data_IF_060741392373
#
_entry.id   IF_060741392373
#
_cell.length_a   1.000
_cell.length_b   1.000
_cell.length_c   1.000
_cell.angle_alpha   90.00
_cell.angle_beta   90.00
_cell.angle_gamma   90.00
#
_symmetry.space_group_name_H-M   'P 1'
#
loop_
_entity.id
_entity.type
_entity.pdbx_description
1 polymer ?
#
# COMPACT_ATOMS: atom_id res chain seq x y z
N UNK A 1 18.60 14.88 -9.17
CA UNK A 1 17.52 13.72 -8.85
C UNK A 1 16.98 13.73 -10.77
N UNK A 2 17.03 12.63 -11.19
CA UNK A 2 16.38 12.52 -12.70
C UNK A 2 14.61 13.02 -12.04
N UNK A 3 14.26 13.50 -13.63
CA UNK A 3 12.96 14.82 -13.46
C UNK A 3 11.88 13.13 -13.00
N UNK A 4 12.22 12.08 -13.60
CA UNK A 4 11.31 10.75 -13.59
C UNK A 4 12.45 10.05 -12.86
N UNK A 5 11.58 9.44 -11.63
CA UNK A 5 12.39 8.07 -11.25
C UNK A 5 12.08 6.48 -12.07
N UNK A 6 12.43 5.78 -12.26
CA UNK A 6 12.37 4.46 -12.56
C UNK A 6 12.82 3.58 -11.67
N UNK A 7 11.74 2.91 -11.09
CA UNK A 7 11.80 1.31 -10.10
C UNK A 7 13.11 0.20 -10.78
N UNK A 8 13.78 0.32 -9.67
CA UNK A 8 14.88 -0.83 -9.74
C UNK A 8 14.10 -2.09 -9.64
N UNK A 9 12.98 -1.84 -8.41
CA UNK A 9 12.98 -3.67 -8.01
C UNK A 9 11.79 -3.50 -8.76
N UNK A 10 11.18 -5.33 -8.75
CA UNK A 10 9.64 -5.78 -8.87
C UNK A 10 9.09 -5.88 -7.49
N UNK A 11 9.79 -5.70 -6.08
CA UNK A 11 8.82 -6.29 -5.16
C UNK A 11 7.68 -5.47 -4.92
N UNK A 12 6.69 -6.20 -4.28
CA UNK A 12 5.15 -5.85 -4.24
C UNK A 12 4.62 -5.57 -5.28
N UNK A 13 4.78 -5.72 -6.33
CA UNK A 13 4.20 -5.54 -7.98
C UNK A 13 3.15 -7.21 -8.44
N UNK A 14 3.66 -8.04 -7.98
CA UNK A 14 3.44 -9.85 -7.96
C UNK A 14 1.45 -9.09 -7.70
N UNK A 15 0.75 -9.33 -8.54
CA UNK A 15 -0.93 -9.55 -7.80
C UNK A 15 -0.79 -10.66 -6.55
N UNK A 16 -2.01 -10.65 -6.02
CA UNK A 16 -2.32 -11.08 -4.66
C UNK A 16 -2.77 -12.58 -4.90
N UNK A 17 -3.27 -12.81 -6.93
CA UNK A 17 -3.80 -14.37 -6.85
C UNK A 17 -2.86 -14.90 -7.43
N UNK A 18 -1.41 -14.72 -7.92
CA UNK A 18 0.02 -15.04 -8.51
C UNK A 18 0.32 -15.51 -7.23
N UNK A 19 0.23 -14.65 -5.91
CA UNK A 19 0.82 -14.49 -4.88
C UNK A 19 0.32 -16.33 -3.99
N UNK A 20 -0.76 -16.20 -3.85
CA UNK A 20 -1.84 -17.22 -3.19
C UNK A 20 -1.85 -18.31 -3.96
N UNK A 21 -1.25 -18.68 -5.20
CA UNK A 21 -1.41 -19.85 -6.04
C UNK A 21 0.30 -20.05 -5.45
N UNK A 22 1.09 -19.53 -5.54
CA UNK A 22 2.70 -20.14 -4.96
C UNK A 22 2.69 -20.09 -3.71
N UNK A 23 2.25 -19.40 -2.82
CA UNK A 23 1.78 -19.89 -1.12
C UNK A 23 0.98 -21.34 -1.47
N UNK A 24 -0.02 -21.51 -2.14
CA UNK A 24 -0.40 -22.79 -2.08
C UNK A 24 0.28 -24.10 -2.45
N UNK A 25 1.21 -23.86 -3.37
CA UNK A 25 2.25 -24.76 -4.23
C UNK A 25 3.27 -25.39 -3.10
N UNK A 26 4.06 -23.87 -2.17
CA UNK A 26 4.90 -24.19 -1.05
C UNK A 26 4.26 -24.68 -0.01
N UNK A 27 3.07 -25.15 0.44
CA UNK A 27 2.40 -25.44 1.30
C UNK A 27 2.12 -26.77 1.25
N UNK A 28 1.70 -27.14 -0.36
CA UNK A 28 1.93 -28.94 -0.80
C UNK A 28 3.22 -29.28 -0.75
N UNK A 29 4.17 -28.65 -0.33
CA UNK A 29 5.78 -29.10 -0.17
C UNK A 29 7.01 -28.87 -1.49
N UNK A 30 6.36 -27.85 -2.32
CA UNK A 30 7.50 -27.62 -2.99
C UNK A 30 8.47 -26.82 -2.14
N UNK A 31 9.59 -26.32 -2.47
CA UNK A 31 10.22 -25.34 -2.10
C UNK A 31 10.52 -24.34 -2.71
N UNK A 32 10.54 -23.02 -1.53
CA UNK A 32 9.78 -21.56 -1.97
C UNK A 32 11.19 -21.30 -2.86
N UNK A 33 12.14 -21.53 -3.14
CA UNK A 33 13.09 -21.26 -4.07
C UNK A 33 12.70 -21.55 -5.80
N UNK A 34 12.47 -22.99 -5.83
CA UNK A 34 11.30 -23.09 -7.05
C UNK A 34 10.57 -22.99 -7.63
N UNK A 35 9.39 -22.90 -6.87
CA UNK A 35 7.83 -21.75 -7.09
C UNK A 35 8.56 -20.47 -7.64
N UNK A 36 9.55 -19.90 -6.55
CA UNK A 36 9.78 -18.40 -6.93
C UNK A 36 10.23 -17.97 -8.22
N UNK A 37 11.39 -19.21 -8.29
CA UNK A 37 11.95 -19.49 -10.13
C UNK A 37 11.04 -19.61 -10.85
N UNK A 38 10.09 -20.38 -10.67
CA UNK A 38 8.96 -21.10 -11.81
C UNK A 38 8.46 -19.49 -11.90
N UNK A 39 7.41 -19.27 -11.06
CA UNK A 39 6.48 -17.85 -11.31
C UNK A 39 7.15 -16.89 -11.84
N UNK A 40 8.32 -16.24 -11.37
CA UNK A 40 9.12 -15.12 -11.71
C UNK A 40 8.56 -14.25 -9.83
N UNK A 41 8.39 -15.02 -8.96
CA UNK A 41 8.54 -14.10 -7.82
C UNK A 41 9.63 -14.13 -7.33
N UNK A 42 9.75 -12.84 -6.94
CA UNK A 42 11.00 -12.37 -5.79
C UNK A 42 11.22 -13.39 -4.54
N UNK A 43 11.92 -14.00 -4.04
CA UNK A 43 11.86 -15.38 -3.20
C UNK A 43 12.03 -14.38 -1.64
N UNK A 44 12.06 -13.28 -1.80
CA UNK A 44 11.75 -12.67 -0.37
C UNK A 44 9.90 -12.29 -0.37
N UNK A 45 9.62 -11.65 -1.07
CA UNK A 45 8.63 -11.48 -1.60
C UNK A 45 7.58 -13.06 -0.85
N UNK A 46 7.64 -13.72 -1.80
CA UNK A 46 7.13 -15.18 -1.26
C UNK A 46 6.98 -15.31 -0.10
N UNK A 47 8.22 -15.56 0.81
CA UNK A 47 8.44 -15.95 2.20
C UNK A 47 7.76 -14.94 2.80
N UNK A 48 8.27 -13.46 2.45
CA UNK A 48 7.32 -12.77 3.69
C UNK A 48 6.14 -12.77 3.93
N UNK A 49 5.10 -13.50 2.36
CA UNK A 49 3.88 -13.49 2.47
C UNK A 49 3.22 -14.70 3.03
N UNK A 50 4.17 -15.93 3.02
CA UNK A 50 3.66 -17.09 3.97
C UNK A 50 3.73 -16.81 5.36
N UNK A 51 4.65 -16.14 5.48
CA UNK A 51 5.01 -16.41 7.13
C UNK A 51 3.49 -15.22 7.45
N UNK A 52 3.14 -14.17 6.80
CA UNK A 52 2.14 -12.91 7.43
C UNK A 52 0.73 -13.76 7.05
N UNK A 53 0.16 -14.84 6.12
CA UNK A 53 -0.65 -15.35 6.00
C UNK A 53 -0.90 -16.23 7.36
N UNK A 54 0.00 -16.60 7.73
CA UNK A 54 -0.33 -17.88 8.90
C UNK A 54 -0.64 -17.04 10.50
N UNK A 55 -0.47 -15.39 10.55
CA UNK A 55 -0.19 -14.57 11.59
C UNK A 55 -1.41 -13.77 11.33
N UNK A 56 -2.04 -13.51 10.39
CA UNK A 56 -2.81 -12.02 10.27
C UNK A 56 -3.99 -12.65 9.06
N UNK A 57 -5.52 -12.48 8.99
CA UNK A 57 -6.26 -12.54 8.62
C UNK A 57 -6.52 -11.91 7.33
N UNK A 58 -6.02 -10.48 7.48
CA UNK A 58 -5.66 -9.56 5.88
C UNK A 58 -4.52 -10.29 5.42
N UNK A 59 -4.97 -10.72 3.98
CA UNK A 59 -4.28 -11.32 2.97
C UNK A 59 -3.60 -9.59 2.14
N UNK A 60 -2.47 -9.17 2.62
CA UNK A 60 -2.54 -7.64 2.17
C UNK A 60 -1.31 -8.00 1.20
N UNK A 61 -1.41 -7.70 -0.01
CA UNK A 61 0.65 -7.54 -0.65
C UNK A 61 1.28 -5.99 -0.59
N UNK A 62 2.69 -6.49 -0.72
CA UNK A 62 3.12 -5.54 -0.97
C UNK A 62 3.66 -4.13 0.33
N UNK A 63 3.24 -3.30 0.25
CA UNK A 63 3.20 -2.03 1.42
C UNK A 63 1.92 -1.97 2.24
N UNK A 64 0.65 -2.53 1.53
CA UNK A 64 -0.59 -1.98 1.61
C UNK A 64 -1.06 -2.18 3.26
N UNK A 65 -0.43 -3.09 3.74
CA UNK A 65 -0.17 -3.66 5.26
C UNK A 65 0.00 -2.53 6.30
N UNK A 66 1.70 -2.21 5.49
CA UNK A 66 2.03 -0.92 6.27
C UNK A 66 1.63 0.45 6.99
N UNK A 67 0.70 0.57 5.46
CA UNK A 67 0.07 1.91 4.86
C UNK A 67 -1.06 1.31 5.82
N UNK A 68 -1.81 0.30 5.98
CA UNK A 68 -2.87 0.21 6.71
C UNK A 68 -2.84 0.47 8.49
N UNK A 69 -1.46 0.22 8.49
CA UNK A 69 -1.13 0.38 10.44
C UNK A 69 -0.48 2.15 10.88
N UNK A 70 -0.40 2.27 9.34
CA UNK A 70 0.17 3.98 9.94
C UNK A 70 -1.11 5.18 9.46
N UNK A 71 -2.27 4.20 9.08
CA UNK A 71 -3.26 4.72 8.84
C UNK A 71 -4.03 6.20 9.99
N UNK A 72 -4.36 7.72 9.58
CA UNK A 72 -4.39 8.59 10.73
C UNK A 72 -6.05 9.04 10.51
N UNK A 73 -6.29 8.78 9.45
CA UNK A 73 -8.28 9.25 8.94
C UNK A 73 -9.10 7.96 8.80
N UNK A 74 -10.06 7.68 9.13
CA UNK A 74 -11.18 6.54 8.57
C UNK A 74 -10.82 6.67 7.01
N UNK A 75 -11.57 5.20 6.17
CA UNK A 75 -11.57 5.88 5.00
C UNK A 75 -12.90 6.52 4.64
N UNK A 76 -13.90 6.78 5.50
CA UNK A 76 -14.81 7.98 5.39
C UNK A 76 -14.08 9.21 5.02
N UNK A 77 -13.36 9.73 6.28
CA UNK A 77 -12.55 11.11 6.22
C UNK A 77 -11.59 10.89 4.95
N UNK A 78 -11.03 9.93 4.30
CA UNK A 78 -9.74 10.20 3.53
C UNK A 78 -10.60 10.67 2.17
N UNK A 79 -12.25 10.22 2.14
CA UNK A 79 -12.52 10.20 0.82
C UNK A 79 -13.41 11.28 1.00
N UNK A 80 -14.16 12.03 2.14
CA UNK A 80 -14.19 13.56 1.87
C UNK A 80 -13.36 14.55 1.54
N UNK A 81 -11.92 14.32 2.38
CA UNK A 81 -10.86 15.33 2.03
C UNK A 81 -10.48 15.19 0.83
N UNK A 82 -10.59 13.69 0.07
CA UNK A 82 -10.32 13.76 -1.53
C UNK A 82 -11.13 14.56 -2.22
N UNK A 83 -12.46 14.57 -1.85
CA UNK A 83 -13.11 15.30 -2.65
C UNK A 83 -13.19 16.43 -2.58
N UNK A 84 -13.37 17.02 -1.40
CA UNK A 84 -12.44 18.35 -0.98
C UNK A 84 -11.91 19.10 -2.03
N UNK A 85 -10.52 18.14 -1.79
CA UNK A 85 -8.91 18.87 -2.97
C UNK A 85 -9.43 19.02 -4.12
N UNK A 86 -9.69 17.67 -4.62
CA UNK A 86 -10.60 17.85 -5.77
C UNK A 86 -11.09 18.98 -6.67
N UNK A 87 -12.28 19.64 -5.85
CA UNK A 87 -13.11 20.57 -6.25
C UNK A 87 -12.42 21.89 -5.90
N UNK A 88 -11.20 21.87 -5.00
CA UNK A 88 -10.14 23.08 -4.90
C UNK A 88 -9.69 23.56 -6.00
N UNK A 89 -9.04 21.98 -6.38
CA UNK A 89 -8.23 21.97 -7.80
C UNK A 89 -8.86 22.41 -8.42
N UNK A 90 -9.98 22.28 -8.89
CA UNK A 90 -10.94 22.36 -10.00
C UNK A 90 -10.98 24.21 -10.10
N UNK A 91 -11.26 24.45 -8.98
CA UNK A 91 -11.45 26.65 -8.93
C UNK A 91 -10.37 27.14 -8.91
N UNK A 92 -8.80 26.87 -8.43
CA UNK A 92 -7.98 27.20 -8.44
C UNK A 92 -7.08 26.87 -9.19
N UNK A 93 -7.29 26.15 -10.69
CA UNK A 93 -6.53 25.61 -11.02
C UNK A 93 -4.86 24.96 -10.74
N UNK A 94 -5.65 24.07 -9.86
CA UNK A 94 -4.64 23.67 -8.90
C UNK A 94 -3.82 23.48 -7.53
N UNK A 95 -3.23 22.69 -6.74
CA UNK A 95 -3.26 22.99 -5.38
C UNK A 95 -1.99 22.40 -5.15
N UNK A 96 -0.98 22.87 -4.36
CA UNK A 96 0.45 22.59 -4.28
C UNK A 96 -0.27 22.20 -2.96
N UNK A 97 1.06 20.98 -2.89
CA UNK A 97 1.05 19.80 -1.99
C UNK A 97 1.37 20.27 -0.38
N UNK A 98 1.65 21.51 -0.62
CA UNK A 98 1.72 22.38 1.21
C UNK A 98 0.44 22.71 1.24
N UNK A 99 -0.50 23.29 0.66
CA UNK A 99 -1.99 23.62 0.98
C UNK A 99 -2.86 22.40 1.13
N UNK A 100 -2.49 21.30 0.24
CA UNK A 100 -3.08 19.95 1.22
C UNK A 100 -3.04 19.46 2.24
N UNK A 101 -1.41 19.68 2.56
CA UNK A 101 -1.14 19.53 3.99
C UNK A 101 -1.84 20.51 5.35
N UNK A 102 -1.96 21.53 4.86
CA UNK A 102 -2.63 22.31 5.64
C UNK A 102 -4.18 22.21 6.05
N UNK A 103 -4.16 21.54 5.16
CA UNK A 103 -6.21 21.44 4.77
C UNK A 103 -6.54 20.05 5.85
N UNK A 104 -5.15 18.95 5.43
CA UNK A 104 -5.30 17.65 6.36
C UNK A 104 -5.18 17.88 8.00
N UNK A 105 -4.24 18.93 7.90
CA UNK A 105 -3.53 19.00 9.63
C UNK A 105 -5.08 20.00 10.25
N UNK A 106 -5.63 20.59 9.69
CA UNK A 106 -6.89 21.93 10.14
C UNK A 106 -8.33 20.42 10.31
N UNK A 107 -8.57 19.84 9.50
CA UNK A 107 -8.98 18.70 9.70
C UNK A 107 -9.16 17.52 10.30
N UNK A 108 -7.80 17.62 10.71
CA UNK A 108 -7.66 16.52 12.21
C UNK A 108 -7.73 16.77 13.23
N UNK A 109 -7.29 18.59 13.45
CA UNK A 109 -7.33 19.43 14.91
C UNK A 109 -8.82 19.67 14.60
N UNK A 110 -9.66 19.54 13.78
CA UNK A 110 -11.22 19.55 14.01
C UNK A 110 -11.96 18.21 14.34
N UNK A 111 -11.43 17.01 14.53
CA UNK A 111 -11.75 15.49 14.45
C UNK A 111 -11.66 15.22 15.92
N UNK A 112 -10.31 16.03 16.46
CA UNK A 112 -9.61 15.65 17.80
C UNK A 112 -8.67 13.99 16.92
N UNK A 113 -8.27 14.59 16.10
CA UNK A 113 -7.49 13.32 15.81
C UNK A 113 -6.19 12.82 16.38
N UNK A 114 -5.37 12.40 16.83
CA UNK A 114 -4.04 12.15 17.56
C UNK A 114 -3.09 11.89 16.33
N UNK A 115 -2.60 12.77 16.18
CA UNK A 115 -1.49 13.47 14.66
C UNK A 115 -0.11 12.76 15.24
N UNK A 116 0.64 11.59 14.64
CA UNK A 116 1.85 10.72 14.88
C UNK A 116 2.88 11.82 14.70
#
# INVERSE_FOLDING_TARGET
MPRTYRRKTSWGSTPLEEIERAASEVKGGKSIRSVAKERQIDRSTLRRYIKKRDTQEVKSVGYSGTASAKRVFSEEVEKELAEHIKKLAEQFHGISPKKCRELALELAGRNNIVLP
#
